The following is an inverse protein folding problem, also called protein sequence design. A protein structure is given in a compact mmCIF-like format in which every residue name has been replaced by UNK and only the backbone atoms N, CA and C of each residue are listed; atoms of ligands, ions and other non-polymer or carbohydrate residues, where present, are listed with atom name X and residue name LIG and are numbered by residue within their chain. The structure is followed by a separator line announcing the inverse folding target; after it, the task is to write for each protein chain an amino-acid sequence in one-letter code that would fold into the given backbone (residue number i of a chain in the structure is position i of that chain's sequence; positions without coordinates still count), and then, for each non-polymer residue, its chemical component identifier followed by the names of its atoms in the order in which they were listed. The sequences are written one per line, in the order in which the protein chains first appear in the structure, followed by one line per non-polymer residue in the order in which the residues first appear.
data_IF_473325866148
#
_entry.id   IF_473325866148
#
_cell.length_a   1.000
_cell.length_b   1.000
_cell.length_c   1.000
_cell.angle_alpha   90.00
_cell.angle_beta   90.00
_cell.angle_gamma   90.00
#
_symmetry.space_group_name_H-M   'P 1'
#
loop_
_entity.id
_entity.type
_entity.pdbx_description
1 polymer ?
#
# COMPACT_ATOMS: atom_id res chain seq x y z
N UNK A 1 20.31 1.17 18.24
CA UNK A 1 19.36 0.29 17.79
C UNK A 1 18.37 1.17 17.68
N UNK A 2 17.59 1.65 16.27
CA UNK A 2 16.48 2.61 16.43
C UNK A 2 15.50 1.70 15.99
N UNK A 3 14.09 2.85 16.36
CA UNK A 3 12.91 2.29 15.85
C UNK A 3 12.57 2.70 14.28
N UNK A 4 12.39 1.14 13.06
CA UNK A 4 11.65 1.77 11.99
C UNK A 4 10.69 2.27 12.12
N UNK A 5 10.68 3.19 11.32
CA UNK A 5 9.22 4.28 10.99
C UNK A 5 8.86 4.11 9.53
N UNK A 6 7.69 4.09 9.01
CA UNK A 6 7.67 3.53 7.47
C UNK A 6 6.98 5.42 6.99
N UNK A 7 7.19 5.97 6.64
CA UNK A 7 6.43 7.07 6.29
C UNK A 7 5.91 7.33 5.05
N UNK A 8 4.44 7.38 5.04
CA UNK A 8 3.45 7.28 4.38
C UNK A 8 2.38 8.81 3.80
N UNK A 9 2.34 8.95 2.73
CA UNK A 9 0.83 9.53 2.25
C UNK A 9 -0.41 9.13 2.40
N UNK A 10 -1.61 10.21 2.78
CA UNK A 10 -2.92 10.07 2.61
C UNK A 10 -3.54 11.51 2.45
N UNK A 11 -4.40 11.27 1.27
CA UNK A 11 -4.36 10.66 0.72
C UNK A 11 -3.21 10.28 -0.16
N UNK A 12 -3.31 9.15 -1.63
CA UNK A 12 -1.78 8.83 -2.05
C UNK A 12 -1.60 10.44 -3.16
N UNK A 13 -0.48 11.25 -3.37
CA UNK A 13 -0.40 12.24 -3.77
C UNK A 13 -0.85 12.45 -5.07
N UNK A 14 -1.03 10.97 -6.04
CA UNK A 14 -1.25 11.12 -7.66
C UNK A 14 -2.78 11.88 -7.50
N UNK A 15 -4.00 11.53 -6.47
CA UNK A 15 -5.12 11.82 -5.86
C UNK A 15 -5.28 13.43 -5.87
N UNK A 16 -4.26 13.75 -5.49
CA UNK A 16 -4.36 15.09 -5.14
C UNK A 16 -4.03 15.75 -6.65
N UNK A 17 -2.85 15.42 -7.07
CA UNK A 17 -2.16 16.25 -8.02
C UNK A 17 -2.37 15.70 -9.58
N UNK A 18 -3.18 14.80 -9.84
CA UNK A 18 -3.77 14.37 -10.67
C UNK A 18 -5.54 13.02 -10.48
N UNK A 19 -6.28 14.32 -9.95
CA UNK A 19 -7.31 13.20 -9.94
C UNK A 19 -7.87 12.36 -10.56
N UNK A 20 -8.18 12.54 -11.92
CA UNK A 20 -8.61 11.54 -12.95
C UNK A 20 -7.77 10.38 -13.57
N UNK A 21 -6.51 10.64 -13.07
CA UNK A 21 -5.30 9.32 -13.30
C UNK A 21 -4.89 8.71 -12.26
N UNK A 22 -5.30 8.51 -11.30
CA UNK A 22 -4.84 7.88 -9.86
C UNK A 22 -4.88 6.35 -10.00
N UNK A 23 -3.87 5.43 -9.81
CA UNK A 23 -3.60 4.26 -9.91
C UNK A 23 -4.60 3.74 -8.73
N UNK A 24 -5.17 2.61 -9.03
CA UNK A 24 -6.37 1.87 -8.08
C UNK A 24 -5.52 1.40 -7.09
N UNK A 25 -5.62 1.42 -5.97
CA UNK A 25 -5.26 1.57 -4.63
C UNK A 25 -4.91 -0.27 -4.34
N UNK A 26 -3.59 -0.91 -4.49
CA UNK A 26 -3.65 -2.22 -3.94
C UNK A 26 -3.69 -2.82 -2.55
N UNK A 27 -3.69 -1.74 -1.82
CA UNK A 27 -3.98 -1.81 -0.32
C UNK A 27 -4.49 -0.13 0.26
N UNK A 28 -5.47 -0.85 0.88
CA UNK A 28 -6.30 0.17 1.64
C UNK A 28 -5.28 0.71 2.64
N UNK A 29 -5.78 1.82 3.59
CA UNK A 29 -4.61 2.23 4.59
C UNK A 29 -4.42 1.44 5.83
N UNK A 30 -5.80 0.47 6.51
CA UNK A 30 -6.05 -0.31 7.50
C UNK A 30 -5.12 -1.78 6.99
N UNK A 31 -5.26 -1.77 5.58
CA UNK A 31 -4.53 -3.05 4.80
C UNK A 31 -3.14 -2.67 4.90
N UNK A 32 -2.29 -1.75 4.66
CA UNK A 32 -1.22 -1.23 4.69
C UNK A 32 -0.59 -1.33 5.65
N UNK A 33 -1.42 -0.88 7.18
CA UNK A 33 -0.70 -1.06 8.43
C UNK A 33 -0.87 -2.44 8.62
N UNK A 34 -1.67 -3.51 8.38
CA UNK A 34 -1.85 -4.71 8.54
C UNK A 34 -0.35 -5.72 8.07
N UNK A 35 -0.25 -5.41 6.99
CA UNK A 35 1.09 -5.85 5.62
C UNK A 35 2.27 -5.32 6.88
N UNK A 36 2.22 -3.57 7.15
CA UNK A 36 3.22 -3.56 7.70
C UNK A 36 3.81 -4.29 8.97
N UNK A 37 2.85 -4.20 9.78
CA UNK A 37 2.68 -5.15 10.96
C UNK A 37 3.50 -6.68 10.76
N UNK A 38 3.19 -7.15 10.13
CA UNK A 38 3.63 -8.61 9.80
C UNK A 38 5.02 -8.93 9.25
N UNK A 39 5.26 -8.18 8.64
CA UNK A 39 6.79 -7.59 8.68
C UNK A 39 7.78 -7.01 9.75
N UNK A 40 7.29 -6.67 10.61
CA UNK A 40 7.62 -6.23 11.66
C UNK A 40 7.83 -5.16 12.30
N UNK A 41 7.68 -4.11 11.35
CA UNK A 41 7.31 -2.41 11.56
C UNK A 41 6.65 -2.11 12.43
N UNK A 42 6.72 -1.39 13.44
CA UNK A 42 5.77 -1.16 14.49
C UNK A 42 4.95 0.60 14.64
N UNK A 43 5.77 1.45 13.86
CA UNK A 43 5.37 2.62 13.63
C UNK A 43 5.33 3.39 11.75
N UNK A 44 3.74 3.56 11.51
CA UNK A 44 3.50 4.20 10.60
C UNK A 44 3.19 5.62 10.64
N UNK A 45 3.47 6.19 9.90
CA UNK A 45 3.36 7.71 9.99
C UNK A 45 2.91 8.27 8.48
N UNK A 46 0.82 8.16 8.73
CA UNK A 46 0.53 8.98 7.78
C UNK A 46 -0.01 9.92 7.56
N UNK A 47 1.11 11.07 6.58
CA UNK A 47 1.49 12.35 6.67
C UNK A 47 -0.08 12.98 5.59
N UNK A 48 -0.65 14.01 5.71
CA UNK A 48 -1.72 14.51 4.69
C UNK A 48 -1.17 14.63 3.74
N UNK A 49 -1.38 14.44 2.82
CA UNK A 49 -1.36 14.96 1.22
C UNK A 49 -2.20 16.12 1.05
N UNK A 50 -1.70 17.05 1.33
CA UNK A 50 -2.68 18.64 0.64
C UNK A 50 -2.24 19.15 -0.11
N UNK A 51 -2.55 20.35 -1.26
CA UNK A 51 -2.30 21.08 -2.21
C UNK A 51 -1.15 21.64 -1.62
N UNK A 52 -1.54 22.05 -0.13
CA UNK A 52 0.00 22.76 0.45
C UNK A 52 1.37 21.82 0.57
N UNK A 53 1.24 20.68 0.99
CA UNK A 53 2.12 19.63 1.36
C UNK A 53 2.61 19.56 -0.04
N UNK A 54 2.03 19.60 -1.54
CA UNK A 54 2.72 18.99 -2.34
C UNK A 54 3.56 20.54 -3.03
N UNK A 55 3.49 21.75 -2.48
CA UNK A 55 4.31 22.67 -2.92
C UNK A 55 5.38 23.08 -1.80
N UNK A 56 5.53 21.81 -0.61
CA UNK A 56 6.46 21.92 0.43
C UNK A 56 7.94 21.92 -0.54
N UNK A 57 9.09 22.90 -0.56
CA UNK A 57 10.41 22.29 -1.10
C UNK A 57 10.80 21.23 -0.68
N UNK A 58 11.89 20.64 -1.06
CA UNK A 58 12.54 19.30 -0.89
C UNK A 58 13.22 19.48 -0.09
N UNK A 59 14.09 19.97 0.25
CA UNK A 59 14.90 20.72 1.78
C UNK A 59 14.17 20.71 2.82
N UNK A 60 13.26 21.88 2.64
CA UNK A 60 12.17 22.01 3.72
C UNK A 60 11.69 20.78 4.10
N UNK A 61 11.02 19.79 3.21
CA UNK A 61 10.00 18.32 3.85
C UNK A 61 11.30 17.80 4.45
N UNK A 62 12.48 17.36 3.91
CA UNK A 62 13.35 16.72 5.15
C UNK A 62 14.17 17.24 6.18
N UNK A 63 13.93 18.92 5.92
CA UNK A 63 14.14 19.59 7.59
C UNK A 63 12.83 19.48 8.61
N UNK A 64 11.42 19.38 8.04
CA UNK A 64 10.45 18.70 8.81
C UNK A 64 10.45 17.93 9.42
N UNK A 65 11.47 16.61 8.81
CA UNK A 65 11.47 15.19 9.26
C UNK A 65 12.55 14.85 10.41
N UNK A 66 13.42 15.65 9.76
CA UNK A 66 14.49 15.72 10.48
C UNK A 66 14.19 16.23 11.85
N UNK A 67 13.24 17.56 12.30
CA UNK A 67 12.80 18.02 13.73
C UNK A 67 12.04 16.91 14.05
N UNK A 68 11.20 16.22 13.20
CA UNK A 68 10.17 15.75 14.29
C UNK A 68 10.69 13.91 14.72
N UNK A 69 12.46 13.43 14.25
CA UNK A 69 12.11 12.20 14.55
C UNK A 69 13.92 12.57 15.25
N UNK A 70 13.92 13.79 15.69
CA UNK A 70 15.13 13.58 16.52
C UNK A 70 15.70 12.25 17.96
N UNK A 71 16.82 12.00 17.70
CA UNK A 71 17.79 12.11 16.64
C UNK A 71 16.83 11.29 15.55
N UNK A 72 17.07 11.40 13.87
CA UNK A 72 16.91 10.66 13.12
C UNK A 72 18.59 9.59 12.43
N UNK A 73 18.45 8.33 12.53
CA UNK A 73 19.20 7.64 12.50
C UNK A 73 19.83 7.19 11.10
N UNK A 74 18.75 7.29 10.21
CA UNK A 74 18.82 6.89 8.87
C UNK A 74 17.21 7.31 7.99
N UNK A 75 17.64 7.56 6.52
CA UNK A 75 16.67 7.25 5.99
C UNK A 75 16.96 6.54 4.73
N UNK A 76 15.83 5.33 4.37
CA UNK A 76 16.02 4.34 3.47
C UNK A 76 14.83 4.54 2.05
N UNK A 77 15.00 4.52 0.88
CA UNK A 77 14.53 4.97 -0.04
C UNK A 77 14.40 4.00 -1.44
N UNK A 78 13.55 3.95 -1.65
CA UNK A 78 14.33 3.75 -3.48
C UNK A 78 14.90 3.99 -4.03
N UNK A 79 15.73 3.79 -4.64
CA UNK A 79 16.93 4.89 -5.54
C UNK A 79 16.36 5.50 -6.65
N UNK A 80 15.31 5.46 -7.36
CA UNK A 80 14.98 6.18 -8.03
C UNK A 80 13.51 7.22 -7.29
N UNK A 81 13.75 6.87 -6.01
CA UNK A 81 12.62 7.82 -5.04
C UNK A 81 12.53 9.22 -5.51
N UNK A 82 11.41 10.06 -5.54
CA UNK A 82 12.27 11.53 -5.53
C UNK A 82 11.08 12.60 -4.64
N UNK A 83 10.77 13.62 -4.29
CA UNK A 83 10.59 13.85 -3.29
C UNK A 83 10.28 15.87 -3.10
N UNK A 84 9.65 16.09 -2.99
CA UNK A 84 9.56 17.81 -2.59
C UNK A 84 8.69 18.10 -3.83
N UNK A 85 8.61 19.74 -4.20
CA UNK A 85 7.74 20.59 -5.14
C UNK A 85 8.12 19.86 -6.52
N UNK A 86 7.51 19.78 -7.61
CA UNK A 86 7.35 19.29 -8.59
C UNK A 86 8.51 18.02 -8.72
N UNK A 87 8.44 17.67 -7.41
CA UNK A 87 10.04 16.17 -7.63
C UNK A 87 11.43 16.88 -7.83
N UNK A 88 11.78 17.94 -7.40
CA UNK A 88 12.87 18.45 -7.11
C UNK A 88 14.29 17.99 -6.47
N UNK A 89 13.57 17.12 -5.36
CA UNK A 89 14.50 15.97 -4.54
C UNK A 89 14.53 14.88 -5.35
N UNK A 90 16.13 14.10 -5.06
CA UNK A 90 16.46 12.91 -5.55
C UNK A 90 17.27 12.54 -4.36
N UNK A 91 17.97 11.11 -4.44
CA UNK A 91 18.70 10.23 -3.65
C UNK A 91 20.20 11.41 -3.63
N UNK A 92 20.62 11.86 -4.50
CA UNK A 92 21.95 12.90 -4.52
C UNK A 92 21.59 14.37 -3.62
N UNK A 93 20.54 14.91 -3.10
CA UNK A 93 20.27 15.79 -2.49
C UNK A 93 20.13 15.44 -1.24
N UNK A 94 19.42 14.31 -0.77
CA UNK A 94 19.12 13.50 -0.26
C UNK A 94 20.22 12.91 0.96
N UNK A 95 21.15 12.53 0.02
CA UNK A 95 22.98 12.02 0.80
C UNK A 95 23.23 13.66 1.23
N UNK A 96 23.05 14.79 0.46
CA UNK A 96 23.97 16.00 0.73
C UNK A 96 22.94 16.15 2.20
N UNK A 97 21.65 16.42 2.30
CA UNK A 97 21.25 16.63 3.26
C UNK A 97 21.47 15.93 4.63
N UNK A 98 21.49 14.55 4.57
CA UNK A 98 22.05 13.34 5.03
C UNK A 98 23.02 14.06 5.94
N UNK A 99 24.12 14.37 4.97
CA UNK A 99 25.79 14.93 5.64
C UNK A 99 25.38 16.31 6.16
N UNK A 100 24.73 17.06 5.65
CA UNK A 100 23.93 18.38 7.02
C UNK A 100 23.54 18.51 7.93
N UNK A 101 22.91 17.14 8.65
CA UNK A 101 22.10 17.29 9.43
C UNK A 101 22.37 15.71 10.24
N UNK A 102 23.24 14.86 9.67
CA UNK A 102 23.83 14.11 10.39
C UNK A 102 22.62 12.20 10.55
N UNK A 103 23.03 12.20 9.66
CA UNK A 103 21.67 10.84 9.19
C UNK A 103 22.28 10.46 8.39
N UNK A 104 22.31 8.94 8.08
CA UNK A 104 22.45 8.19 6.97
C UNK A 104 21.42 7.85 6.06
N UNK A 105 21.79 7.62 4.69
CA UNK A 105 21.04 7.29 3.55
C UNK A 105 20.96 6.03 2.87
N UNK A 106 20.06 5.67 2.52
CA UNK A 106 20.33 3.98 2.16
C UNK A 106 19.24 4.15 0.73
N UNK A 107 19.90 4.37 -0.40
CA UNK A 107 18.91 3.99 -1.55
C UNK A 107 19.21 2.72 -2.00
N UNK A 108 17.21 1.81 -1.69
CA UNK A 108 17.53 0.44 -2.24
C UNK A 108 17.35 0.40 -3.67
N UNK A 109 17.92 -0.83 -4.19
CA UNK A 109 17.78 -0.87 -5.86
C UNK A 109 16.48 -1.38 -6.16
N UNK A 110 16.06 -1.47 -7.40
CA UNK A 110 14.84 -2.16 -7.63
C UNK A 110 14.76 -3.35 -7.34
N UNK A 111 14.10 -4.17 -7.03
CA UNK A 111 14.21 -5.44 -6.90
C UNK A 111 13.66 -6.12 -8.39
N UNK A 112 14.49 -6.91 -8.74
CA UNK A 112 14.35 -8.15 -9.72
C UNK A 112 13.75 -9.12 -9.97
N UNK A 113 13.36 -9.75 -10.54
CA UNK A 113 12.42 -10.97 -10.42
C UNK A 113 12.25 -11.57 -11.60
N UNK A 114 12.97 -12.67 -12.32
CA UNK A 114 12.99 -13.08 -13.22
C UNK A 114 13.58 -11.79 -14.74
N UNK A 115 14.87 -10.78 -13.98
CA UNK A 115 14.64 -9.84 -14.97
C UNK A 115 14.05 -8.49 -14.89
N UNK A 116 12.94 -9.03 -14.33
CA UNK A 116 11.40 -8.11 -14.13
C UNK A 116 11.81 -7.26 -13.35
N UNK A 117 11.74 -5.63 -13.25
CA UNK A 117 11.26 -4.62 -11.79
C UNK A 117 9.40 -5.25 -10.72
N UNK A 118 10.07 -6.03 -9.80
CA UNK A 118 8.69 -5.37 -9.03
C UNK A 118 8.27 -3.68 -8.93
N UNK A 119 7.14 -3.83 -9.37
CA UNK A 119 6.31 -2.25 -9.37
C UNK A 119 5.14 -2.54 -8.83
N UNK A 120 4.12 -1.82 -8.51
CA UNK A 120 2.70 -1.55 -8.66
C UNK A 120 2.39 -1.55 -9.36
N UNK A 121 2.69 -1.47 -10.39
CA UNK A 121 1.95 -1.20 -12.00
C UNK A 121 2.12 -2.52 -12.75
N UNK A 122 2.93 -3.20 -12.59
CA UNK A 122 3.63 -4.57 -13.07
C UNK A 122 2.18 -5.53 -12.04
N UNK A 123 2.25 -5.28 -10.53
CA UNK A 123 1.15 -5.93 -9.88
C UNK A 123 0.05 -6.38 -9.97
N UNK A 124 -0.82 -4.29 -10.59
CA UNK A 124 -1.95 -3.78 -10.34
C UNK A 124 -2.61 -4.70 -12.11
N UNK A 125 -1.60 -4.28 -13.01
CA UNK A 125 -1.78 -5.53 -14.22
C UNK A 125 -2.31 -6.77 -14.16
N UNK A 126 -1.28 -7.45 -13.14
CA UNK A 126 -1.32 -9.40 -12.85
C UNK A 126 -2.79 -9.01 -12.24
N UNK A 127 -3.32 -8.61 -11.07
CA UNK A 127 -4.52 -8.71 -10.36
C UNK A 127 -5.56 -8.29 -11.82
N UNK A 128 -5.37 -7.50 -12.54
CA UNK A 128 -6.58 -6.88 -13.66
C UNK A 128 -6.46 -8.23 -13.93
N UNK A 129 -6.06 -9.28 -14.41
CA UNK A 129 -5.84 -10.31 -15.63
C UNK A 129 -5.88 -11.59 -14.85
N UNK A 130 -6.38 -11.53 -13.50
CA UNK A 130 -6.76 -12.29 -12.73
C UNK A 130 -5.42 -13.35 -12.65
N UNK A 131 -3.90 -12.87 -13.02
CA UNK A 131 -3.06 -13.64 -12.85
C UNK A 131 -2.34 -13.43 -11.83
N UNK A 132 -2.88 -14.21 -10.44
CA UNK A 132 -2.86 -13.97 -9.10
C UNK A 132 -1.55 -14.74 -8.70
N UNK A 133 -1.11 -16.07 -9.58
CA UNK A 133 0.27 -16.15 -9.14
C UNK A 133 1.47 -15.80 -10.12
N UNK A 134 1.67 -14.57 -10.87
CA UNK A 134 2.54 -13.50 -11.26
C UNK A 134 2.29 -12.63 -10.02
N UNK A 135 1.14 -11.89 -9.27
CA UNK A 135 0.83 -11.17 -8.70
C UNK A 135 1.54 -11.41 -7.38
N UNK A 136 1.68 -12.74 -6.49
CA UNK A 136 1.48 -13.32 -5.40
C UNK A 136 3.72 -13.70 -5.67
N UNK A 137 3.56 -14.22 -6.66
CA UNK A 137 5.50 -14.17 -6.52
C UNK A 137 6.04 -12.41 -6.96
N UNK A 138 5.59 -11.35 -7.39
CA UNK A 138 6.44 -10.39 -7.87
C UNK A 138 5.87 -9.34 -5.96
N UNK A 139 4.87 -9.86 -5.40
CA UNK A 139 4.69 -9.25 -3.95
C UNK A 139 5.36 -9.91 -2.71
N UNK A 140 5.86 -11.57 -3.30
CA UNK A 140 6.54 -12.05 -2.31
C UNK A 140 5.50 -12.66 -1.20
N UNK A 141 4.29 -12.80 -1.38
CA UNK A 141 3.13 -12.60 -0.63
C UNK A 141 1.80 -13.20 -1.52
N UNK A 142 0.86 -13.98 -1.34
CA UNK A 142 -0.81 -13.75 -1.84
C UNK A 142 -1.01 -12.71 -1.85
N UNK A 143 -1.78 -12.37 -3.05
CA UNK A 143 -2.89 -10.90 -3.18
C UNK A 143 -3.94 -11.09 -2.17
N UNK A 144 -3.87 -10.16 -1.12
CA UNK A 144 -4.89 -10.32 -0.61
C UNK A 144 -5.96 -8.94 -0.88
N UNK A 145 -7.38 -9.31 0.10
CA UNK A 145 -7.84 -7.82 -0.25
C UNK A 145 -8.58 -8.25 1.58
N UNK A 146 -9.04 -6.77 1.46
CA UNK A 146 -9.47 -6.61 2.82
C UNK A 146 -10.69 -5.52 3.15
N UNK A 147 -11.12 -5.76 4.46
CA UNK A 147 -12.76 -5.01 4.30
C UNK A 147 -13.13 -5.38 5.97
N UNK A 148 -14.23 -4.52 5.89
CA UNK A 148 -14.99 -5.10 6.92
C UNK A 148 -16.01 -5.49 6.72
N UNK A 149 -16.57 -6.69 7.36
CA UNK A 149 -17.44 -7.56 7.39
C UNK A 149 -18.79 -5.96 7.96
N UNK A 150 -19.90 -6.93 6.62
CA UNK A 150 -21.20 -5.80 6.47
C UNK A 150 -22.45 -6.68 6.98
N UNK A 151 -23.40 -6.39 7.47
CA UNK A 151 -24.98 -6.98 7.21
C UNK A 151 -25.46 -7.52 5.59
N UNK A 152 -25.48 -8.42 5.29
CA UNK A 152 -26.20 -8.61 3.72
C UNK A 152 -27.54 -9.24 3.80
N UNK A 153 -28.39 -9.76 3.34
CA UNK A 153 -29.51 -10.24 3.34
C UNK A 153 -30.03 -11.50 3.87
N UNK A 154 -29.00 -12.41 4.49
CA UNK A 154 -28.74 -13.42 4.86
C UNK A 154 -29.20 -14.61 4.66
N UNK A 155 -29.72 -14.72 2.79
CA UNK A 155 -29.56 -15.75 2.24
C UNK A 155 -29.25 -16.76 2.39
N UNK A 156 -27.53 -16.94 2.64
CA UNK A 156 -26.80 -17.85 2.73
C UNK A 156 -27.27 -18.69 3.93
N UNK A 157 -27.53 -17.94 5.13
CA UNK A 157 -27.70 -18.50 6.64
C UNK A 157 -29.35 -18.92 6.34
N UNK A 158 -30.54 -19.01 5.41
CA UNK A 158 -31.61 -19.80 5.01
C UNK A 158 -31.39 -20.89 4.25
N UNK A 159 -30.13 -20.99 3.22
CA UNK A 159 -29.94 -22.10 2.69
C UNK A 159 -29.07 -22.76 3.56
N UNK A 160 -28.31 -22.64 4.55
CA UNK A 160 -27.52 -23.61 5.19
C UNK A 160 -26.05 -23.31 5.05
N UNK A 161 -25.78 -22.26 4.25
CA UNK A 161 -24.50 -21.69 3.86
C UNK A 161 -24.25 -20.32 4.70
N UNK A 162 -23.83 -20.26 5.75
CA UNK A 162 -23.90 -18.85 6.52
C UNK A 162 -22.78 -17.83 5.47
N UNK A 163 -22.87 -16.36 4.86
CA UNK A 163 -21.97 -15.82 4.77
C UNK A 163 -21.46 -14.67 4.45
N UNK A 164 -20.16 -14.05 5.23
CA UNK A 164 -19.78 -13.09 5.33
C UNK A 164 -19.84 -12.46 4.61
N UNK A 165 -20.21 -10.93 4.20
CA UNK A 165 -20.69 -9.67 3.19
C UNK A 165 -19.03 -8.42 3.35
N UNK A 166 -18.44 -8.69 2.56
CA UNK A 166 -17.19 -7.50 2.68
C UNK A 166 -17.18 -6.46 2.35
N UNK A 167 -17.48 -5.35 2.96
CA UNK A 167 -16.91 -4.20 1.89
C UNK A 167 -15.56 -3.74 1.61
N UNK A 168 -15.04 -4.08 0.57
CA UNK A 168 -13.32 -3.76 0.49
C UNK A 168 -12.83 -2.45 0.68
N UNK A 169 -11.90 -3.07 1.17
CA UNK A 169 -10.84 -1.31 1.00
C UNK A 169 -9.84 -1.19 -0.58
N UNK A 170 -9.48 -2.13 -0.78
CA UNK A 170 -8.70 -2.34 -1.92
C UNK A 170 -9.33 -1.73 -3.14
N UNK A 171 -9.62 -1.06 -4.13
CA UNK A 171 -9.36 -0.40 -5.15
C UNK A 171 -9.20 -1.22 -6.58
N UNK A 172 -8.21 -2.07 -6.65
CA UNK A 172 -7.75 -3.08 -7.30
C UNK A 172 -8.14 -4.50 -7.13
N UNK A 173 -9.13 -4.97 -7.91
CA UNK A 173 -9.42 -6.20 -7.66
C UNK A 173 -9.62 -7.41 -9.16
N UNK A 174 -9.40 -8.80 -8.54
CA UNK A 174 -9.30 -9.40 -9.78
C UNK A 174 -10.96 -9.80 -10.73
N UNK A 175 -10.64 -10.41 -11.77
CA UNK A 175 -11.44 -10.31 -12.39
C UNK A 175 -13.42 -11.29 -11.64
N UNK A 176 -14.31 -10.65 -11.43
CA UNK A 176 -15.60 -10.97 -10.91
C UNK A 176 -15.17 -12.88 -11.41
N UNK A 177 -16.05 -13.59 -10.35
CA UNK A 177 -15.73 -15.28 -9.89
C UNK A 177 -15.41 -15.54 -8.77
N UNK A 178 -15.69 -16.83 -8.50
CA UNK A 178 -15.32 -17.31 -7.53
C UNK A 178 -14.10 -17.86 -7.51
N UNK A 179 -13.35 -17.79 -6.33
CA UNK A 179 -11.85 -18.27 -5.85
C UNK A 179 -11.53 -18.93 -4.51
N UNK A 180 -11.11 -19.87 -4.76
CA UNK A 180 -10.54 -20.63 -3.51
C UNK A 180 -9.31 -19.22 -2.47
N UNK A 181 -9.72 -19.50 -1.61
CA UNK A 181 -8.83 -18.12 -0.49
C UNK A 181 -8.77 -18.67 1.14
N UNK A 182 -7.63 -18.08 1.22
CA UNK A 182 -7.72 -18.66 2.89
C UNK A 182 -7.99 -16.96 3.23
N UNK A 183 -9.20 -17.08 4.11
CA UNK A 183 -9.88 -15.79 5.20
C UNK A 183 -9.08 -15.82 6.10
N UNK A 184 -8.79 -15.08 6.70
CA UNK A 184 -8.38 -14.43 8.51
C UNK A 184 -9.78 -13.78 9.05
N UNK A 185 -10.06 -14.90 10.07
CA UNK A 185 -11.06 -14.54 11.14
C UNK A 185 -10.11 -13.93 12.08
N UNK A 186 -10.82 -13.30 13.10
CA UNK A 186 -9.48 -13.16 14.30
C UNK A 186 -7.84 -13.38 13.98
N UNK A 187 -7.36 -13.69 14.55
CA UNK A 187 -6.16 -14.82 14.65
C UNK A 187 -5.66 -15.99 13.70
N UNK A 188 -6.91 -16.49 13.11
CA UNK A 188 -6.77 -17.73 12.51
C UNK A 188 -6.69 -17.57 10.83
N UNK A 189 -6.20 -18.19 10.02
CA UNK A 189 -6.25 -18.73 8.75
C UNK A 189 -7.28 -19.61 8.35
N UNK A 190 -8.59 -19.51 7.72
CA UNK A 190 -9.27 -20.67 7.53
C UNK A 190 -9.41 -20.71 5.56
N UNK A 191 -9.35 -22.16 5.40
CA UNK A 191 -9.54 -22.14 3.86
C UNK A 191 -11.46 -21.51 3.60
N UNK A 192 -11.52 -20.88 2.50
CA UNK A 192 -12.41 -20.55 2.16
C UNK A 192 -13.13 -20.40 0.62
N UNK A 193 -14.04 -20.37 0.54
CA UNK A 193 -14.75 -19.53 -0.79
C UNK A 193 -14.86 -18.02 -0.77
N UNK A 194 -14.61 -17.28 -1.66
CA UNK A 194 -14.99 -15.76 -2.31
C UNK A 194 -15.69 -15.99 -3.60
N UNK A 195 -17.00 -15.13 -3.45
CA UNK A 195 -17.81 -14.54 -4.57
C UNK A 195 -17.40 -13.41 -5.03
N UNK A 196 -16.79 -13.39 -5.88
CA UNK A 196 -16.42 -11.85 -6.30
C UNK A 196 -17.51 -11.49 -7.34
N UNK A 197 -18.55 -10.64 -7.02
CA UNK A 197 -20.02 -10.45 -7.66
C UNK A 197 -20.11 -9.06 -8.10
N UNK A 198 -20.89 -8.29 -9.12
CA UNK A 198 -21.84 -7.49 -8.98
C UNK A 198 -22.91 -7.92 -8.16
N UNK A 199 -23.62 -7.18 -6.88
CA UNK A 199 -25.34 -7.64 -6.69
C UNK A 199 -26.08 -6.93 -8.00
N UNK A 200 -27.21 -8.07 -8.45
CA UNK A 200 -27.97 -7.77 -9.45
C UNK A 200 -28.92 -6.33 -8.25
N UNK A 201 -29.28 -5.06 -9.02
CA UNK A 201 -29.96 -4.39 -8.66
C UNK A 201 -31.82 -4.66 -8.78
N UNK A 202 -31.94 -5.58 -7.34
CA UNK A 202 -33.46 -5.84 -7.84
C UNK A 202 -34.23 -5.02 -8.04
N UNK A 203 -34.40 -4.33 -8.96
CA UNK A 203 -35.80 -3.07 -9.42
C UNK A 203 -36.97 -3.53 -8.85
#
# INVERSE_FOLDING_TARGET
HGTAVVVTFDPHPVQILRPGSAPKLLCGPRHQQSVLKQIGIRCLLACPFTPETARTPARDFIQQLVRAAKPLGCISVGYTWSFGHRREGDIHLLMELGQQHDFAVYGVPPLRIHGEIASSTLIREAVSKGDLARAALFLGREYSVFGSVVEGQHLGRQLGFPTANVAVENEQLPPLGVYAVHARAYDDWLPAVANLGRRPTVA
#
